data_IF_210613958855
#
_entry.id   IF_210613958855
#
_cell.length_a   1.000
_cell.length_b   1.000
_cell.length_c   1.000
_cell.angle_alpha   90.00
_cell.angle_beta   90.00
_cell.angle_gamma   90.00
#
_symmetry.space_group_name_H-M   'P 1'
#
loop_
_entity.id
_entity.type
_entity.pdbx_description
1 polymer ?
#
# COMPACT_ATOMS: atom_id res chain seq x y z
N UNK A 1 3.79 -28.35 22.32
CA UNK A 1 2.56 -27.01 22.19
C UNK A 1 3.34 -25.37 21.90
N UNK A 2 3.79 -25.19 23.14
CA UNK A 2 4.33 -23.57 23.02
C UNK A 2 5.11 -23.54 21.96
N UNK A 3 6.10 -24.23 21.60
CA UNK A 3 7.17 -23.96 20.24
C UNK A 3 6.44 -24.15 19.28
N UNK A 4 5.18 -24.89 18.90
CA UNK A 4 4.52 -25.48 17.45
C UNK A 4 3.56 -24.13 17.31
N UNK A 5 2.86 -23.44 18.57
CA UNK A 5 2.52 -22.52 18.22
C UNK A 5 3.25 -20.99 18.01
N UNK A 6 4.42 -20.74 18.91
CA UNK A 6 5.10 -19.91 18.29
C UNK A 6 5.59 -19.89 16.78
N UNK A 7 6.43 -21.17 16.45
CA UNK A 7 6.45 -21.43 14.73
C UNK A 7 5.23 -21.39 14.34
N UNK A 8 4.14 -21.55 14.24
CA UNK A 8 3.00 -21.45 13.11
C UNK A 8 2.37 -19.76 13.21
N UNK A 9 2.59 -19.12 14.47
CA UNK A 9 2.31 -17.78 14.80
C UNK A 9 3.21 -16.80 13.97
N UNK A 10 4.91 -17.19 14.02
CA UNK A 10 5.80 -17.00 12.53
C UNK A 10 5.71 -16.95 11.61
N UNK A 11 5.00 -18.26 11.55
CA UNK A 11 4.58 -18.43 9.67
C UNK A 11 3.13 -17.81 9.13
N UNK A 12 2.48 -17.13 10.14
CA UNK A 12 1.23 -16.34 10.22
C UNK A 12 1.35 -14.98 9.78
N UNK A 13 2.56 -15.02 10.82
CA UNK A 13 2.74 -13.03 10.35
C UNK A 13 3.76 -13.12 8.94
N UNK A 14 4.48 -14.16 8.83
CA UNK A 14 5.31 -13.96 7.46
C UNK A 14 4.04 -14.02 6.25
N UNK A 15 3.54 -14.40 6.27
CA UNK A 15 2.26 -14.77 5.19
C UNK A 15 1.50 -13.69 5.36
N UNK A 16 0.83 -13.21 6.49
CA UNK A 16 0.04 -11.48 6.09
C UNK A 16 1.04 -10.63 5.65
N UNK A 17 2.30 -10.58 6.19
CA UNK A 17 3.44 -9.43 5.44
C UNK A 17 3.68 -9.87 3.97
N UNK A 18 3.64 -10.79 3.50
CA UNK A 18 3.72 -11.14 2.14
C UNK A 18 2.20 -11.24 1.15
N UNK A 19 1.67 -11.15 1.98
CA UNK A 19 0.02 -11.13 1.17
C UNK A 19 0.07 -9.33 1.68
N UNK A 20 0.07 -8.59 2.01
CA UNK A 20 0.04 -7.00 2.64
C UNK A 20 0.92 -6.46 1.42
N UNK A 21 2.17 -6.86 1.35
CA UNK A 21 3.17 -6.63 0.55
C UNK A 21 3.17 -6.42 -0.81
N UNK A 22 2.34 -7.42 -1.32
CA UNK A 22 1.79 -7.89 -2.81
C UNK A 22 0.56 -7.29 -3.06
N UNK A 23 -0.27 -7.01 -2.32
CA UNK A 23 -1.97 -6.27 -2.41
C UNK A 23 -0.94 -4.57 -2.92
N UNK A 24 -0.11 -4.17 -2.05
CA UNK A 24 0.09 -3.07 -2.09
C UNK A 24 1.19 -2.97 -3.48
N UNK A 25 2.21 -3.91 -3.63
CA UNK A 25 2.46 -3.67 -4.94
C UNK A 25 1.81 -4.12 -6.26
N UNK A 26 0.84 -4.91 -6.40
CA UNK A 26 -0.26 -5.03 -7.09
C UNK A 26 -0.72 -3.62 -7.62
N UNK A 27 -1.48 -3.00 -6.47
CA UNK A 27 -2.35 -1.62 -6.39
C UNK A 27 -0.83 -0.75 -7.01
N UNK A 28 0.13 -0.25 -6.70
CA UNK A 28 1.13 0.61 -6.98
C UNK A 28 1.61 0.29 -8.80
N UNK A 29 1.59 -0.60 -8.97
CA UNK A 29 2.46 -1.49 -10.35
C UNK A 29 0.69 -1.23 -11.71
N UNK A 30 -0.48 -1.41 -10.78
CA UNK A 30 -1.69 -1.33 -11.59
C UNK A 30 -1.85 0.10 -12.17
N UNK A 31 -1.63 1.04 -11.55
CA UNK A 31 -1.51 2.00 -11.79
C UNK A 31 -1.45 3.79 -10.76
N UNK A 32 -1.66 4.50 -11.01
CA UNK A 32 -1.59 5.56 -9.90
C UNK A 32 -2.61 5.65 -8.72
N UNK A 33 -2.69 5.37 -8.18
CA UNK A 33 -3.96 5.35 -6.81
C UNK A 33 -4.79 6.82 -6.66
N UNK A 34 -3.88 7.82 -6.98
CA UNK A 34 -4.24 9.20 -7.05
C UNK A 34 -5.89 8.97 -7.99
N UNK A 35 -5.29 8.31 -9.41
CA UNK A 35 -6.66 8.31 -10.18
C UNK A 35 -8.20 8.16 -9.75
N UNK A 36 -8.16 6.76 -8.57
CA UNK A 36 -9.12 6.14 -7.65
C UNK A 36 -9.64 7.30 -6.40
N UNK A 37 -8.70 8.55 -6.03
CA UNK A 37 -9.09 9.45 -5.40
C UNK A 37 -9.41 10.86 -5.97
N UNK A 38 -9.37 11.01 -7.09
CA UNK A 38 -9.46 12.49 -7.81
C UNK A 38 -11.08 11.90 -8.54
N UNK A 39 -11.65 13.13 -8.55
CA UNK A 39 -12.85 13.03 -9.43
C UNK A 39 -12.17 12.67 -10.59
N UNK A 40 -13.33 12.19 -11.88
CA UNK A 40 -12.77 12.17 -13.41
C UNK A 40 -13.03 13.14 -14.04
N UNK A 41 -12.16 13.34 -14.21
CA UNK A 41 -12.04 15.03 -14.99
C UNK A 41 -11.23 16.29 -14.33
N UNK A 42 -10.48 15.71 -13.19
CA UNK A 42 -9.98 16.83 -12.39
C UNK A 42 -8.51 17.32 -13.38
N UNK A 43 -8.22 18.39 -13.20
CA UNK A 43 -6.75 19.15 -13.10
C UNK A 43 -6.11 18.59 -12.90
N UNK A 44 -4.53 18.83 -13.60
CA UNK A 44 -2.79 18.15 -13.19
C UNK A 44 -2.58 18.73 -12.03
N UNK A 45 -2.88 20.10 -11.86
CA UNK A 45 -3.03 20.76 -10.45
C UNK A 45 -3.62 20.03 -9.00
N UNK A 46 -4.74 19.50 -9.57
CA UNK A 46 -5.72 18.71 -8.22
C UNK A 46 -4.86 17.47 -7.93
N UNK A 47 -4.69 17.02 -8.93
CA UNK A 47 -4.23 15.28 -8.98
C UNK A 47 -2.50 15.88 -8.00
N UNK A 48 -1.92 16.74 -8.25
CA UNK A 48 -0.77 17.15 -7.29
C UNK A 48 -0.57 17.36 -6.32
N UNK A 49 -1.56 18.36 -6.00
CA UNK A 49 -2.32 18.81 -4.46
C UNK A 49 -2.69 17.58 -3.51
N UNK A 50 -3.36 16.50 -4.48
CA UNK A 50 -4.23 15.33 -3.76
C UNK A 50 -2.83 14.79 -3.44
N UNK A 51 -1.79 14.39 -4.44
CA UNK A 51 -0.76 13.40 -4.17
C UNK A 51 0.37 13.89 -2.85
N UNK A 52 0.49 15.39 -2.45
CA UNK A 52 1.35 16.05 -1.24
C UNK A 52 0.33 15.54 -0.32
N UNK A 53 -0.95 16.23 0.12
CA UNK A 53 -1.86 15.72 0.93
C UNK A 53 -1.85 14.34 1.64
N UNK A 54 -1.97 13.17 0.53
CA UNK A 54 -2.31 11.92 1.16
C UNK A 54 -0.34 11.07 0.82
N UNK A 55 0.49 12.06 0.84
CA UNK A 55 1.96 11.64 1.08
C UNK A 55 2.00 10.46 -0.16
N UNK A 56 1.26 10.07 -1.17
CA UNK A 56 1.50 9.78 -2.59
C UNK A 56 2.59 9.90 -3.29
N UNK A 57 3.21 10.82 -2.95
CA UNK A 57 5.05 11.27 -3.41
C UNK A 57 6.16 10.73 -2.78
N UNK A 58 5.67 10.33 -1.29
CA UNK A 58 6.68 9.57 -0.50
C UNK A 58 7.18 8.37 -0.95
N UNK A 59 8.45 8.12 -0.86
CA UNK A 59 9.09 6.63 -1.20
C UNK A 59 8.33 5.51 -0.37
N UNK A 60 8.08 4.84 -1.01
CA UNK A 60 7.06 3.37 -0.70
C UNK A 60 6.97 2.90 0.79
N UNK A 61 8.43 2.98 1.34
CA UNK A 61 8.62 2.80 2.90
C UNK A 61 7.80 3.94 3.79
N UNK A 62 7.31 5.08 3.69
CA UNK A 62 6.01 5.63 3.59
C UNK A 62 5.33 5.95 3.90
N UNK A 63 4.69 4.98 3.22
CA UNK A 63 3.31 4.60 2.49
C UNK A 63 2.62 3.35 2.90
N UNK A 64 3.32 2.80 3.72
CA UNK A 64 3.12 1.31 4.38
C UNK A 64 3.04 2.13 5.92
#
# INVERSE_FOLDING_TARGET
MKQYILKRLGYAAISLVLLSVTIFLFVRLTGDPTVLLVEPGASQADMDAIRQQFGLDRPLWVQY
#
